data_IF_886909836812
#
_entry.id   IF_886909836812
#
_cell.length_a   1.000
_cell.length_b   1.000
_cell.length_c   1.000
_cell.angle_alpha   90.00
_cell.angle_beta   90.00
_cell.angle_gamma   90.00
#
_symmetry.space_group_name_H-M   'P 1'
#
loop_
_entity.id
_entity.type
_entity.pdbx_description
1 polymer ?
#
# COMPACT_ATOMS: atom_id res chain seq x y z
N UNK A 1 -36.70 -21.76 1.11
CA UNK A 1 -36.30 -22.47 2.25
C UNK A 1 -34.66 -22.88 1.82
N UNK A 2 -33.56 -21.88 2.18
CA UNK A 2 -32.24 -22.36 2.26
C UNK A 2 -31.88 -22.77 3.79
N UNK A 3 -31.03 -23.48 4.17
CA UNK A 3 -30.58 -24.06 5.03
C UNK A 3 -29.28 -23.02 6.02
N UNK A 4 -29.88 -22.65 6.88
CA UNK A 4 -28.88 -22.04 8.15
C UNK A 4 -27.32 -22.50 8.36
N UNK A 5 -26.44 -21.78 7.63
CA UNK A 5 -24.98 -22.31 7.76
C UNK A 5 -24.46 -22.76 9.15
N UNK A 6 -24.63 -24.12 10.15
CA UNK A 6 -23.84 -24.73 10.56
C UNK A 6 -22.83 -23.90 11.83
N UNK A 7 -22.51 -22.90 11.39
CA UNK A 7 -20.93 -22.20 12.28
C UNK A 7 -21.06 -21.42 13.27
N UNK A 8 -22.29 -21.21 13.81
CA UNK A 8 -22.68 -19.79 14.81
C UNK A 8 -23.17 -20.77 16.19
N UNK A 9 -23.25 -21.53 16.43
CA UNK A 9 -23.22 -21.39 18.14
C UNK A 9 -21.70 -22.40 18.77
N UNK A 10 -20.73 -23.27 18.12
CA UNK A 10 -20.01 -24.18 19.59
C UNK A 10 -19.24 -23.48 19.93
N UNK A 11 -18.55 -22.16 19.02
CA UNK A 11 -17.29 -21.83 19.33
C UNK A 11 -17.08 -20.55 20.20
N UNK A 12 -18.65 -20.06 20.33
CA UNK A 12 -18.86 -18.82 21.13
C UNK A 12 -18.13 -19.10 22.68
N UNK A 13 -18.60 -20.30 22.72
CA UNK A 13 -18.21 -20.65 25.06
C UNK A 13 -16.74 -21.35 25.01
N UNK A 14 -16.06 -21.45 24.58
CA UNK A 14 -14.58 -21.96 24.88
C UNK A 14 -13.46 -21.74 24.78
N UNK A 15 -13.48 -20.02 23.98
CA UNK A 15 -12.25 -19.63 24.13
C UNK A 15 -12.17 -18.12 25.08
N UNK A 16 -13.05 -17.56 25.66
CA UNK A 16 -13.18 -16.79 26.62
C UNK A 16 -12.75 -16.86 27.98
N UNK A 17 -11.84 -18.11 28.45
CA UNK A 17 -11.20 -18.47 29.49
C UNK A 17 -9.72 -17.85 29.46
N UNK A 18 -8.76 -17.89 28.44
CA UNK A 18 -7.54 -17.37 29.11
C UNK A 18 -6.84 -16.18 29.00
N UNK A 19 -6.71 -15.89 30.56
CA UNK A 19 -6.37 -14.71 31.21
C UNK A 19 -4.46 -14.71 30.95
N UNK A 20 -3.85 -14.61 30.22
CA UNK A 20 -2.59 -14.32 29.79
C UNK A 20 -1.98 -13.80 28.49
N UNK A 21 -2.44 -12.45 27.97
CA UNK A 21 -2.28 -12.15 27.18
C UNK A 21 -1.04 -10.46 26.99
N UNK A 22 -1.73 -9.62 28.31
CA UNK A 22 -1.62 -8.38 27.99
C UNK A 22 -0.79 -8.29 29.82
N UNK A 23 0.21 -8.27 30.17
CA UNK A 23 1.20 -7.89 31.47
C UNK A 23 2.27 -6.83 30.88
N UNK A 24 2.52 -5.37 30.87
CA UNK A 24 3.42 -4.67 30.79
C UNK A 24 3.61 -4.15 31.84
N UNK A 25 4.50 -4.50 33.20
CA UNK A 25 4.44 -3.71 34.14
C UNK A 25 5.03 -1.97 33.50
N UNK A 26 4.55 -1.39 34.39
CA UNK A 26 4.69 0.29 34.35
C UNK A 26 4.75 0.54 35.96
N UNK A 27 6.11 0.56 36.50
CA UNK A 27 6.61 1.23 37.28
C UNK A 27 7.38 3.00 37.23
N UNK A 28 6.66 4.08 37.38
CA UNK A 28 7.35 5.11 37.81
C UNK A 28 5.96 6.05 38.45
N UNK A 29 6.23 6.49 39.15
CA UNK A 29 5.71 7.72 40.25
C UNK A 29 5.81 8.62 39.69
N UNK A 30 4.59 9.29 39.49
CA UNK A 30 4.45 11.01 39.65
C UNK A 30 3.16 11.59 39.28
N UNK A 31 2.78 12.00 40.38
CA UNK A 31 1.35 12.54 41.29
C UNK A 31 1.45 13.53 40.30
N UNK A 32 0.27 13.45 38.61
CA UNK A 32 -0.40 14.38 38.00
C UNK A 32 -1.69 13.88 38.36
N UNK A 33 -2.64 14.74 38.93
CA UNK A 33 -4.02 14.51 39.18
C UNK A 33 -4.79 14.48 37.65
N UNK A 34 -4.11 13.25 36.82
CA UNK A 34 -5.28 13.33 35.56
C UNK A 34 -6.58 12.60 35.72
N UNK A 35 -7.83 13.37 35.58
CA UNK A 35 -8.79 13.62 35.63
C UNK A 35 -9.19 11.90 34.47
N UNK A 36 -9.34 10.56 34.76
CA UNK A 36 -9.50 9.27 33.83
C UNK A 36 -10.53 9.84 33.10
N UNK A 37 -9.91 10.91 31.73
CA UNK A 37 -11.40 10.66 30.84
C UNK A 37 -11.43 9.68 30.45
N UNK A 38 -12.64 8.93 30.97
CA UNK A 38 -13.44 7.30 30.27
C UNK A 38 -13.45 7.63 29.51
N UNK A 39 -13.19 7.65 27.83
CA UNK A 39 -13.84 7.77 26.52
C UNK A 39 -14.73 6.79 26.72
N UNK A 40 -16.33 6.76 26.51
CA UNK A 40 -17.32 5.95 26.54
C UNK A 40 -16.90 5.48 24.91
N UNK A 41 -16.93 4.06 24.40
CA UNK A 41 -17.28 3.41 23.38
C UNK A 41 -17.93 2.73 22.78
N UNK A 42 -19.12 3.14 21.82
CA UNK A 42 -20.12 2.51 21.55
C UNK A 42 -20.51 1.12 21.32
N UNK A 43 -19.37 0.39 22.06
CA UNK A 43 -19.17 -1.12 21.76
C UNK A 43 -18.85 -1.08 23.43
N UNK A 44 -19.07 -3.12 23.84
CA UNK A 44 -18.57 -3.33 25.32
C UNK A 44 -17.11 -2.93 25.38
N UNK A 45 -16.93 -2.46 26.38
CA UNK A 45 -15.66 -1.67 27.06
C UNK A 45 -14.49 -3.05 27.07
N UNK A 46 -13.46 -3.04 26.51
CA UNK A 46 -12.47 -3.74 26.48
C UNK A 46 -11.69 -3.53 26.90
N UNK A 47 -10.27 -3.90 27.90
CA UNK A 47 -8.43 -3.39 27.81
C UNK A 47 -7.96 -3.19 26.84
N UNK A 48 -8.11 -3.65 26.02
CA UNK A 48 -7.54 -3.59 24.65
C UNK A 48 -7.75 -2.24 23.39
N UNK A 49 -8.97 -1.81 23.69
CA UNK A 49 -9.48 -0.73 22.60
C UNK A 49 -9.10 0.50 22.48
N UNK A 50 -8.22 0.74 23.81
CA UNK A 50 -7.76 2.16 23.48
C UNK A 50 -5.94 1.78 22.13
N UNK A 51 -5.32 1.03 22.55
CA UNK A 51 -4.41 0.22 22.05
C UNK A 51 -4.57 0.29 20.64
N UNK A 52 -5.71 -0.35 20.18
CA UNK A 52 -6.39 -0.71 18.97
C UNK A 52 -6.82 0.28 18.10
N UNK A 53 -7.63 1.62 18.71
CA UNK A 53 -7.63 2.79 17.93
C UNK A 53 -6.31 3.26 18.15
N UNK A 54 -5.39 3.80 18.73
CA UNK A 54 -4.66 4.27 18.71
C UNK A 54 -3.26 3.31 17.41
N UNK A 55 -3.59 2.06 17.24
CA UNK A 55 -2.71 1.64 16.12
C UNK A 55 -3.37 1.45 14.96
N UNK A 56 -4.65 1.65 14.98
CA UNK A 56 -5.46 2.44 13.85
C UNK A 56 -5.32 3.64 13.25
N UNK A 57 -4.77 4.48 13.95
CA UNK A 57 -4.33 5.75 14.17
C UNK A 57 -2.76 5.56 13.12
N UNK A 58 -2.12 5.27 13.82
CA UNK A 58 -0.47 5.14 13.93
C UNK A 58 0.04 4.02 12.98
N UNK A 59 -0.97 3.44 12.50
CA UNK A 59 -0.26 2.31 11.81
C UNK A 59 -0.95 2.61 10.05
N UNK A 60 -2.15 3.62 9.64
CA UNK A 60 -2.66 4.17 8.68
C UNK A 60 -1.46 5.03 8.22
N UNK A 61 -0.39 5.58 8.76
CA UNK A 61 0.68 6.49 8.97
C UNK A 61 0.48 7.91 9.57
N UNK A 62 -0.40 7.78 11.06
CA UNK A 62 -1.00 8.98 11.08
C UNK A 62 -0.83 9.03 12.95
N UNK A 63 0.49 8.91 13.43
CA UNK A 63 1.20 9.48 14.86
C UNK A 63 1.86 10.73 14.86
N UNK A 64 3.07 9.62 14.23
CA UNK A 64 4.67 10.22 14.44
C UNK A 64 4.50 11.35 13.24
N UNK A 65 3.95 11.98 12.46
CA UNK A 65 4.13 12.90 11.41
C UNK A 65 3.23 13.97 11.43
N UNK A 66 3.81 15.22 11.63
CA UNK A 66 2.42 16.54 11.53
C UNK A 66 1.79 16.25 10.39
N UNK A 67 0.57 15.84 10.05
CA UNK A 67 -0.31 15.76 8.77
C UNK A 67 -0.98 17.39 8.69
N UNK A 68 -0.64 17.55 7.33
CA UNK A 68 -1.05 18.38 6.89
C UNK A 68 -2.82 18.58 6.77
N UNK A 69 -2.69 19.77 7.54
CA UNK A 69 -4.74 19.97 6.93
C UNK A 69 -5.48 18.94 5.63
N UNK A 70 -6.33 18.72 5.96
CA UNK A 70 -7.61 18.29 4.80
C UNK A 70 -6.80 17.08 4.10
N UNK A 71 -5.67 16.22 4.58
CA UNK A 71 -5.02 14.82 3.77
C UNK A 71 -5.91 13.50 4.77
N UNK A 72 -5.64 12.50 3.72
CA UNK A 72 -6.41 11.34 4.30
C UNK A 72 -5.90 11.28 5.93
N UNK A 73 -5.01 11.17 5.95
CA UNK A 73 -4.34 11.04 7.26
C UNK A 73 -4.93 12.00 8.44
N UNK A 74 -5.67 13.34 8.09
CA UNK A 74 -5.89 13.93 9.38
C UNK A 74 -7.79 13.48 9.50
N UNK A 75 -7.94 13.60 8.10
CA UNK A 75 -9.38 13.01 8.38
C UNK A 75 -9.31 11.73 8.66
N UNK A 76 -8.64 10.27 8.99
CA UNK A 76 -8.55 9.22 9.29
C UNK A 76 -8.22 9.67 10.83
N UNK A 77 -7.72 10.02 11.47
CA UNK A 77 -7.25 11.00 13.21
C UNK A 77 -8.83 11.47 13.59
N UNK A 78 -8.90 12.48 12.60
CA UNK A 78 -10.09 13.43 12.98
C UNK A 78 -11.41 12.63 13.18
N UNK A 79 -12.39 13.36 11.58
CA UNK A 79 -13.60 12.63 11.22
C UNK A 79 -13.97 11.24 11.25
N UNK A 80 -12.67 10.30 10.74
CA UNK A 80 -13.53 8.67 10.74
C UNK A 80 -13.51 8.33 12.10
N UNK A 81 -12.73 8.57 13.34
CA UNK A 81 -12.68 8.50 14.56
C UNK A 81 -13.91 9.12 15.15
N UNK A 82 -14.40 10.14 15.04
CA UNK A 82 -15.41 10.81 15.33
C UNK A 82 -16.52 10.17 14.88
N UNK A 83 -16.71 9.49 13.55
CA UNK A 83 -17.65 8.74 13.02
C UNK A 83 -17.76 6.89 13.74
N UNK A 84 -16.52 6.62 14.30
CA UNK A 84 -16.55 5.54 14.66
C UNK A 84 -17.08 5.15 15.88
N UNK A 85 -17.06 6.56 16.77
CA UNK A 85 -17.30 6.55 18.49
C UNK A 85 -18.43 6.76 18.41
N UNK A 86 -19.05 7.05 17.14
CA UNK A 86 -20.70 7.28 17.41
C UNK A 86 -21.42 6.47 16.55
N UNK A 87 -20.63 5.21 16.24
CA UNK A 87 -20.98 4.11 15.52
C UNK A 87 -21.04 2.52 15.66
N UNK A 88 -21.40 1.61 16.93
CA UNK A 88 -20.87 0.33 16.68
C UNK A 88 -20.96 -0.02 16.24
N UNK A 89 -21.49 -0.23 14.83
CA UNK A 89 -20.60 -1.11 13.54
C UNK A 89 -19.27 -0.57 13.09
N UNK A 90 -18.99 0.88 12.77
CA UNK A 90 -18.03 1.22 12.34
C UNK A 90 -16.72 1.11 13.23
N UNK A 91 -17.49 1.05 14.45
CA UNK A 91 -16.43 0.82 15.48
C UNK A 91 -15.77 -0.75 15.59
N UNK A 92 -16.32 -1.71 15.44
CA UNK A 92 -16.54 -3.24 15.34
C UNK A 92 -15.44 -3.28 14.45
N UNK A 93 -15.71 -2.43 12.90
CA UNK A 93 -15.04 -2.46 11.58
C UNK A 93 -13.40 -2.04 12.10
N UNK A 94 -13.50 -0.74 12.64
CA UNK A 94 -12.05 0.07 13.23
C UNK A 94 -10.98 -1.11 13.93
N UNK A 95 -11.58 -1.39 14.87
CA UNK A 95 -11.22 -2.52 15.54
C UNK A 95 -11.00 -3.92 14.92
N UNK A 96 -11.13 -4.49 14.22
CA UNK A 96 -11.30 -5.49 13.60
C UNK A 96 -10.10 -5.25 12.81
N UNK A 97 -10.37 -4.35 12.14
CA UNK A 97 -9.20 -3.39 10.88
C UNK A 97 -7.43 -3.69 11.39
N UNK A 98 -7.83 -2.82 12.73
CA UNK A 98 -6.24 -2.25 13.31
C UNK A 98 -6.02 -3.55 13.82
N UNK A 99 -6.98 -4.84 14.84
CA UNK A 99 -6.28 -6.30 14.87
C UNK A 99 -5.76 -6.93 14.02
N UNK A 100 -6.31 -7.06 12.70
CA UNK A 100 -6.22 -7.93 11.72
C UNK A 100 -4.30 -7.44 10.85
N UNK A 101 -4.28 -5.91 10.90
CA UNK A 101 -3.01 -5.61 10.35
C UNK A 101 -2.30 -6.00 11.85
N UNK A 102 -2.42 -6.21 12.81
CA UNK A 102 -1.61 -6.35 13.91
C UNK A 102 -0.65 -7.98 13.24
N UNK A 103 -1.99 -8.96 13.31
CA UNK A 103 -1.76 -10.27 12.56
C UNK A 103 -1.18 -10.69 11.86
N UNK A 104 -1.30 -9.79 10.07
CA UNK A 104 -0.78 -9.95 9.26
C UNK A 104 0.87 -9.72 9.82
N UNK A 105 1.05 -8.46 10.37
CA UNK A 105 2.64 -8.20 10.81
C UNK A 105 3.27 -8.91 11.64
N UNK A 106 2.80 -9.62 12.85
CA UNK A 106 3.20 -10.94 13.43
C UNK A 106 3.19 -12.10 12.43
N UNK A 107 2.30 -12.26 11.65
CA UNK A 107 2.78 -14.01 10.80
C UNK A 107 3.80 -13.68 9.91
N UNK A 108 3.88 -12.08 9.04
CA UNK A 108 5.56 -11.85 8.79
C UNK A 108 6.62 -12.01 9.71
N UNK A 109 6.81 -12.36 10.53
CA UNK A 109 7.56 -12.29 11.76
C UNK A 109 7.68 -13.32 12.21
N UNK A 110 6.46 -14.48 12.43
CA UNK A 110 6.83 -15.43 13.22
C UNK A 110 5.29 -16.13 13.09
N UNK A 111 5.78 -17.69 12.64
CA UNK A 111 4.77 -18.74 12.32
C UNK A 111 3.57 -19.15 13.66
N UNK A 112 3.24 -18.16 14.05
CA UNK A 112 2.05 -18.34 14.99
C UNK A 112 1.00 -19.06 14.51
N UNK A 113 0.46 -19.94 14.56
CA UNK A 113 -0.58 -20.15 13.26
C UNK A 113 -2.19 -20.46 13.98
N UNK A 114 -2.23 -19.94 14.84
CA UNK A 114 -3.87 -19.82 15.97
C UNK A 114 -3.95 -17.90 15.78
N UNK A 115 -5.36 -18.28 15.28
CA UNK A 115 -6.41 -17.00 15.02
C UNK A 115 -6.52 -16.06 16.04
N UNK A 116 -5.92 -14.81 16.03
CA UNK A 116 -6.10 -13.89 17.07
C UNK A 116 -8.28 -13.66 17.56
N UNK A 117 -8.21 -14.31 18.95
CA UNK A 117 -9.80 -14.18 19.58
C UNK A 117 -10.03 -12.74 19.22
N UNK A 118 -9.46 -11.84 19.10
CA UNK A 118 -9.85 -10.13 19.14
C UNK A 118 -10.39 -9.73 17.90
N UNK A 119 -9.40 -10.24 16.66
CA UNK A 119 -9.55 -10.11 15.20
C UNK A 119 -11.14 -10.84 14.96
N UNK A 120 -11.22 -12.10 15.02
CA UNK A 120 -12.11 -12.95 15.33
C UNK A 120 -13.88 -12.50 15.92
N UNK A 121 -13.65 -11.88 17.03
CA UNK A 121 -14.14 -10.76 17.57
C UNK A 121 -14.64 -9.99 16.87
N UNK A 122 -14.26 -8.75 16.91
CA UNK A 122 -15.03 -7.72 15.89
C UNK A 122 -15.03 -8.14 14.79
N UNK A 123 -14.75 -8.60 14.42
CA UNK A 123 -14.72 -9.50 12.62
C UNK A 123 -16.24 -10.08 12.46
N UNK A 124 -16.49 -10.37 13.60
CA UNK A 124 -18.07 -11.55 13.14
C UNK A 124 -19.14 -10.42 13.82
N UNK A 125 -18.57 -9.13 14.84
CA UNK A 125 -19.85 -8.37 15.64
C UNK A 125 -19.77 -7.36 14.02
N UNK A 126 -18.76 -7.53 13.79
CA UNK A 126 -19.04 -6.64 12.16
C UNK A 126 -20.08 -6.91 11.17
N UNK A 127 -20.11 -8.21 10.91
CA UNK A 127 -20.56 -9.00 9.94
C UNK A 127 -22.03 -9.08 10.23
N UNK A 128 -22.30 -9.28 11.54
CA UNK A 128 -23.30 -9.22 12.13
C UNK A 128 -24.13 -8.04 12.31
N UNK A 129 -23.76 -6.81 12.76
CA UNK A 129 -24.09 -5.54 12.70
C UNK A 129 -24.57 -4.98 10.96
N UNK A 130 -23.87 -5.49 10.29
CA UNK A 130 -23.91 -4.97 8.68
C UNK A 130 -24.87 -5.58 7.99
N UNK A 131 -25.01 -6.94 8.35
CA UNK A 131 -26.68 -8.09 8.12
C UNK A 131 -27.86 -7.42 8.43
N UNK A 132 -27.55 -7.10 9.62
CA UNK A 132 -29.01 -6.58 10.06
C UNK A 132 -29.58 -5.54 9.76
N UNK A 133 -28.52 -4.44 9.45
CA UNK A 133 -28.86 -3.37 8.76
C UNK A 133 -29.30 -3.45 7.55
N UNK A 134 -28.69 -4.71 6.68
CA UNK A 134 -29.44 -4.95 5.13
C UNK A 134 -30.33 -5.82 5.86
N UNK A 135 -30.85 -6.27 6.72
CA UNK A 135 -31.77 -6.83 6.81
C UNK A 135 -33.15 -6.36 7.18
N UNK A 136 -32.93 -5.25 7.78
CA UNK A 136 -34.16 -3.83 8.03
C UNK A 136 -34.74 -3.68 6.75
N UNK A 137 -33.45 -3.26 5.95
CA UNK A 137 -34.39 -2.44 4.92
C UNK A 137 -34.12 -1.45 4.47
N UNK A 138 -33.40 -0.17 5.98
CA UNK A 138 -33.39 1.13 5.79
C UNK A 138 -32.54 1.56 5.25
N UNK A 139 -32.29 3.05 5.25
CA UNK A 139 -31.56 3.68 4.44
C UNK A 139 -30.01 3.63 4.99
N UNK A 140 -29.10 2.76 3.94
CA UNK A 140 -27.93 2.84 4.29
C UNK A 140 -27.30 3.81 4.64
N UNK A 141 -26.50 3.55 6.09
CA UNK A 141 -25.67 5.07 6.63
C UNK A 141 -23.99 4.89 5.67
N UNK A 142 -23.36 5.60 5.57
CA UNK A 142 -22.44 6.20 5.67
C UNK A 142 -21.11 5.38 6.38
N UNK A 143 -21.78 5.09 7.91
CA UNK A 143 -21.09 4.10 8.62
C UNK A 143 -20.84 2.85 8.03
N UNK A 144 -22.51 2.34 7.76
CA UNK A 144 -22.73 0.93 7.26
C UNK A 144 -21.19 0.51 5.99
N UNK A 145 -21.66 1.43 5.06
CA UNK A 145 -20.42 1.42 3.71
C UNK A 145 -19.03 1.65 3.97
N UNK A 146 -18.83 2.37 5.10
CA UNK A 146 -17.49 2.55 5.67
C UNK A 146 -16.92 0.91 6.43
N UNK A 147 -17.91 0.22 7.26
CA UNK A 147 -17.42 -0.78 7.93
C UNK A 147 -17.50 -1.85 6.49
N UNK A 148 -18.46 -2.29 5.73
CA UNK A 148 -18.01 -3.31 4.85
C UNK A 148 -16.44 -2.54 3.41
N UNK A 149 -16.45 -1.05 3.61
CA UNK A 149 -15.24 -0.66 2.94
C UNK A 149 -13.61 -1.50 3.86
N UNK A 150 -13.67 -1.12 5.40
CA UNK A 150 -12.71 -2.56 5.75
C UNK A 150 -12.91 -3.81 5.70
N UNK A 151 -13.97 -4.15 5.89
CA UNK A 151 -14.15 -5.77 5.45
C UNK A 151 -13.48 -6.07 4.08
N UNK A 152 -13.55 -5.10 3.33
CA UNK A 152 -12.91 -5.73 2.01
C UNK A 152 -11.35 -5.52 1.52
N UNK A 153 -10.68 -4.35 2.70
CA UNK A 153 -9.33 -4.08 2.49
C UNK A 153 -8.61 -5.13 3.57
N UNK A 154 -9.38 -5.56 4.64
CA UNK A 154 -9.12 -6.62 5.63
C UNK A 154 -9.05 -8.22 5.31
N UNK A 155 -9.82 -8.37 4.25
CA UNK A 155 -10.24 -9.08 3.53
C UNK A 155 -8.94 -10.14 2.89
N UNK A 156 -8.86 -9.06 2.02
CA UNK A 156 -7.37 -8.45 1.22
C UNK A 156 -6.23 -9.06 1.81
N UNK A 157 -6.16 -8.34 2.88
CA UNK A 157 -4.52 -8.70 3.81
C UNK A 157 -4.94 -10.13 4.20
N UNK A 158 -5.77 -10.53 4.73
CA UNK A 158 -5.95 -12.08 5.03
C UNK A 158 -6.37 -12.98 4.07
N UNK A 159 -5.76 -12.49 2.98
CA UNK A 159 -5.77 -13.56 1.72
C UNK A 159 -7.11 -14.32 1.60
N UNK A 160 -8.14 -13.98 1.75
CA UNK A 160 -9.65 -14.62 1.51
C UNK A 160 -10.22 -14.09 0.55
N UNK A 161 -9.52 -14.32 -0.66
CA UNK A 161 -10.35 -13.75 -2.35
C UNK A 161 -11.80 -14.13 -2.09
N UNK A 162 -12.50 -15.21 -1.85
CA UNK A 162 -14.20 -15.03 -1.45
C UNK A 162 -14.70 -14.45 -1.07
N UNK A 163 -14.09 -14.13 0.30
CA UNK A 163 -14.75 -12.84 1.12
C UNK A 163 -14.45 -11.72 0.93
N UNK A 164 -13.27 -11.58 0.75
CA UNK A 164 -13.41 -10.41 -0.37
C UNK A 164 -14.03 -9.43 -1.42
N UNK A 165 -14.57 -10.67 -2.52
CA UNK A 165 -15.12 -10.14 -3.63
C UNK A 165 -16.43 -10.09 -2.78
N UNK A 166 -16.92 -10.90 -2.04
CA UNK A 166 -18.21 -11.15 -1.69
C UNK A 166 -18.39 -9.27 -0.98
N UNK A 167 -17.49 -8.89 -0.14
CA UNK A 167 -17.40 -8.08 0.38
C UNK A 167 -17.57 -6.47 -0.71
N UNK A 168 -16.78 -6.53 -1.89
CA UNK A 168 -16.36 -5.64 -2.87
C UNK A 168 -17.69 -5.49 -3.43
N UNK A 169 -18.25 -6.63 -4.13
CA UNK A 169 -19.50 -6.75 -4.75
C UNK A 169 -20.62 -5.75 -4.04
N UNK A 170 -20.49 -6.57 -2.48
CA UNK A 170 -21.62 -5.87 -1.99
C UNK A 170 -21.57 -4.27 -1.32
N UNK A 171 -20.49 -3.67 -1.13
CA UNK A 171 -20.14 -2.19 -1.16
C UNK A 171 -20.52 -1.68 -2.76
N UNK A 172 -20.43 -2.12 -3.53
CA UNK A 172 -20.49 -1.02 -4.92
C UNK A 172 -21.94 -1.34 -5.13
N UNK A 173 -23.04 -2.71 -4.76
CA UNK A 173 -24.14 -2.41 -4.58
C UNK A 173 -24.86 -0.98 -3.50
N UNK A 174 -23.71 -1.05 -2.18
CA UNK A 174 -24.21 -0.15 -1.63
C UNK A 174 -24.26 1.32 -1.95
N UNK A 175 -23.20 1.88 -2.25
CA UNK A 175 -22.61 2.44 -3.02
C UNK A 175 -23.62 3.51 -3.94
N UNK A 176 -23.79 2.58 -5.31
CA UNK A 176 -25.04 2.40 -6.09
C UNK A 176 -25.91 3.00 -5.76
N UNK A 177 -27.15 2.31 -4.33
CA UNK A 177 -27.88 2.76 -3.67
C UNK A 177 -27.97 3.86 -2.98
N UNK A 178 -26.89 4.36 -2.98
CA UNK A 178 -26.73 5.83 -2.51
C UNK A 178 -26.76 6.57 -3.19
N UNK A 179 -26.86 6.21 -4.28
CA UNK A 179 -27.01 7.63 -5.88
C UNK A 179 -25.18 7.95 -5.95
N UNK A 180 -24.35 6.99 -5.67
CA UNK A 180 -22.57 6.96 -6.24
C UNK A 180 -21.95 7.80 -5.16
N UNK A 181 -20.73 7.80 -5.49
CA UNK A 181 -19.63 7.77 -4.32
C UNK A 181 -19.59 9.75 -3.94
N UNK A 182 -20.44 10.64 -5.26
CA UNK A 182 -20.23 11.98 -4.76
C UNK A 182 -21.60 12.16 -3.61
N UNK A 183 -22.37 10.99 -3.29
CA UNK A 183 -23.53 11.23 -2.23
C UNK A 183 -22.73 10.60 -0.83
N UNK A 184 -22.14 10.17 -0.96
CA UNK A 184 -20.96 9.37 0.23
C UNK A 184 -20.48 10.74 1.33
N UNK A 185 -20.90 10.74 2.93
CA UNK A 185 -20.71 11.61 4.07
C UNK A 185 -18.76 11.32 4.28
N UNK A 186 -18.89 11.34 5.47
CA UNK A 186 -17.53 11.92 5.80
C UNK A 186 -16.61 12.89 5.16
N UNK A 187 -17.08 14.01 4.66
CA UNK A 187 -16.50 15.15 4.46
C UNK A 187 -15.73 14.97 2.65
N UNK A 188 -16.40 13.48 2.41
CA UNK A 188 -15.85 13.23 1.11
C UNK A 188 -14.80 12.04 0.93
N UNK A 189 -14.26 11.78 2.44
CA UNK A 189 -12.85 11.06 2.57
C UNK A 189 -13.26 9.55 2.16
N UNK A 190 -14.64 9.22 2.78
CA UNK A 190 -15.63 7.69 2.46
C UNK A 190 -14.98 7.51 0.99
N UNK A 191 -15.42 8.71 -0.16
CA UNK A 191 -15.41 8.33 -1.36
C UNK A 191 -14.05 8.22 -1.76
N UNK A 192 -12.85 8.98 -1.56
CA UNK A 192 -11.52 8.66 -2.00
C UNK A 192 -10.85 7.25 -1.04
N UNK A 193 -11.28 6.98 0.09
CA UNK A 193 -10.59 5.86 0.73
C UNK A 193 -11.63 4.71 -0.12
N UNK A 194 -12.80 4.38 -0.75
CA UNK A 194 -13.11 3.08 -1.86
C UNK A 194 -12.03 3.47 -2.69
N UNK A 195 -12.06 4.57 -3.34
CA UNK A 195 -11.23 4.67 -4.84
C UNK A 195 -9.86 3.80 -4.59
N UNK A 196 -8.85 4.70 -3.47
CA UNK A 196 -7.89 3.98 -3.18
C UNK A 196 -7.43 2.67 -2.71
N UNK A 197 -8.67 1.75 -1.95
CA UNK A 197 -8.51 0.78 -1.69
C UNK A 197 -8.99 -0.39 -2.70
N UNK A 198 -9.95 0.29 -3.60
CA UNK A 198 -10.84 -0.51 -4.17
C UNK A 198 -9.52 -1.57 -5.57
N UNK A 199 -8.45 -1.02 -5.67
CA UNK A 199 -6.92 -1.58 -6.03
C UNK A 199 -6.55 -2.36 -5.27
N UNK A 200 -6.59 -2.62 -3.57
CA UNK A 200 -6.03 -3.52 -2.73
C UNK A 200 -6.34 -5.04 -3.40
N UNK A 201 -7.81 -5.34 -3.91
CA UNK A 201 -7.97 -7.00 -4.09
C UNK A 201 -7.38 -6.94 -5.58
N UNK A 202 -7.25 -6.28 -6.47
CA UNK A 202 -6.58 -6.74 -7.91
C UNK A 202 -4.91 -6.54 -7.68
N UNK A 203 -4.64 -5.97 -6.67
CA UNK A 203 -3.00 -6.36 -6.82
C UNK A 203 -2.48 -7.61 -5.73
N UNK A 204 -3.36 -8.09 -4.80
CA UNK A 204 -3.29 -9.26 -3.71
C UNK A 204 -3.12 -10.55 -4.54
N UNK A 205 -4.72 -10.20 -5.56
CA UNK A 205 -4.77 -11.69 -6.10
C UNK A 205 -4.16 -11.47 -7.41
N UNK A 206 -3.46 -10.73 -7.92
CA UNK A 206 -3.22 -10.07 -9.43
C UNK A 206 -4.21 -10.97 -10.04
N UNK A 207 -5.30 -10.13 -10.29
CA UNK A 207 -6.64 -10.04 -11.19
C UNK A 207 -5.55 -9.59 -12.26
N UNK A 208 -6.18 -10.12 -13.58
CA UNK A 208 -5.61 -9.91 -14.98
C UNK A 208 -5.92 -8.67 -15.82
N UNK A 209 -7.40 -8.42 -15.24
CA UNK A 209 -8.33 -6.95 -15.27
C UNK A 209 -9.19 -7.30 -14.59
N UNK A 210 -9.18 -5.84 -13.41
CA UNK A 210 -10.35 -5.75 -12.91
C UNK A 210 -12.09 -5.53 -14.28
N UNK A 211 -12.25 -6.71 -14.17
CA UNK A 211 -13.51 -7.15 -15.55
C UNK A 211 -14.17 -5.48 -15.78
N UNK A 212 -14.04 -4.57 -16.73
CA UNK A 212 -14.57 -3.63 -16.81
C UNK A 212 -16.01 -3.29 -16.97
N UNK A 213 -16.93 -3.40 -15.80
CA UNK A 213 -17.84 -3.84 -15.32
C UNK A 213 -18.76 -3.51 -14.20
N UNK A 214 -17.62 -3.00 -13.46
CA UNK A 214 -18.50 -2.38 -11.99
C UNK A 214 -17.75 -0.78 -11.52
N UNK A 215 -18.11 -0.08 -12.80
CA UNK A 215 -18.63 1.58 -12.27
C UNK A 215 -17.46 2.34 -10.93
N UNK A 216 -16.37 2.05 -10.42
CA UNK A 216 -15.52 2.78 -9.89
C UNK A 216 -14.36 3.50 -10.67
N UNK A 217 -14.53 2.88 -11.88
CA UNK A 217 -13.02 3.49 -12.85
C UNK A 217 -13.72 4.05 -13.43
N UNK A 218 -14.66 4.90 -13.69
CA UNK A 218 -14.81 6.11 -14.59
C UNK A 218 -14.14 7.12 -13.99
N UNK A 219 -12.94 7.02 -14.19
CA UNK A 219 -11.82 7.98 -14.20
C UNK A 219 -10.77 7.45 -13.71
N UNK A 220 -10.16 6.17 -13.18
CA UNK A 220 -9.05 5.70 -12.46
C UNK A 220 -8.36 4.65 -13.42
N UNK A 221 -8.92 4.32 -15.04
CA UNK A 221 -8.55 3.99 -16.19
C UNK A 221 -7.14 4.65 -16.45
N UNK A 222 -6.32 4.33 -16.14
CA UNK A 222 -4.80 4.72 -17.22
C UNK A 222 -4.73 5.10 -18.15
N UNK A 223 -5.02 6.58 -18.24
CA UNK A 223 -4.70 6.53 -19.92
C UNK A 223 -3.72 6.05 -20.74
N UNK A 224 -3.92 5.22 -21.90
CA UNK A 224 -3.08 4.35 -22.68
C UNK A 224 -1.49 5.41 -23.17
N UNK A 225 -1.85 6.43 -23.15
CA UNK A 225 -1.10 7.24 -23.84
C UNK A 225 -0.36 8.51 -22.55
N UNK A 226 -0.62 8.22 -21.84
CA UNK A 226 -0.32 8.44 -20.47
C UNK A 226 1.42 8.08 -19.79
N UNK A 227 2.78 8.98 -19.92
CA UNK A 227 3.76 8.20 -19.33
C UNK A 227 3.54 7.81 -17.99
N UNK A 228 2.51 6.61 -17.53
CA UNK A 228 2.46 5.73 -16.52
C UNK A 228 4.20 5.35 -15.84
N UNK A 229 4.95 4.41 -16.53
CA UNK A 229 5.73 4.62 -16.73
C UNK A 229 6.83 5.25 -15.48
N UNK A 230 6.98 6.35 -15.76
CA UNK A 230 8.20 6.83 -15.76
C UNK A 230 7.68 8.33 -14.71
N UNK A 231 6.65 8.82 -14.23
CA UNK A 231 5.63 9.68 -13.77
C UNK A 231 6.03 9.75 -12.36
N UNK A 232 5.98 8.17 -11.61
CA UNK A 232 6.56 8.24 -10.29
C UNK A 232 8.54 8.25 -9.72
N UNK A 233 9.24 7.91 -10.94
CA UNK A 233 9.94 8.10 -10.70
C UNK A 233 10.79 9.33 -10.83
N UNK A 234 10.16 10.40 -11.94
CA UNK A 234 9.88 11.92 -12.07
C UNK A 234 9.64 12.44 -10.61
N UNK A 235 8.48 11.89 -10.17
CA UNK A 235 8.15 12.65 -9.01
C UNK A 235 9.05 12.34 -7.58
N UNK A 236 10.07 10.95 -7.54
CA UNK A 236 11.03 10.85 -6.88
C UNK A 236 11.86 11.93 -7.10
N UNK A 237 12.48 12.00 -8.14
CA UNK A 237 13.48 13.38 -8.84
C UNK A 237 13.62 14.85 -8.37
N UNK A 238 12.27 14.69 -8.34
CA UNK A 238 11.84 16.10 -8.03
C UNK A 238 11.68 16.58 -6.79
N UNK A 239 11.24 15.28 -5.84
CA UNK A 239 10.90 15.63 -4.57
C UNK A 239 12.82 15.53 -3.70
N UNK A 240 13.53 14.83 -4.42
CA UNK A 240 15.16 14.97 -4.03
C UNK A 240 15.30 16.17 -4.04
N UNK A 241 15.23 16.67 -5.56
CA UNK A 241 15.62 17.95 -6.00
C UNK A 241 15.44 19.02 -5.03
N UNK A 242 13.86 19.60 -4.74
CA UNK A 242 13.66 20.12 -4.17
C UNK A 242 14.13 20.62 -2.31
N UNK A 243 14.17 19.32 -2.14
CA UNK A 243 15.41 19.29 -0.51
C UNK A 243 16.37 19.72 -0.34
N UNK A 244 17.00 19.61 -1.60
CA UNK A 244 18.28 20.42 -1.60
C UNK A 244 18.42 21.71 -1.95
N UNK A 245 17.09 22.84 -2.72
CA UNK A 245 17.38 23.58 -2.67
C UNK A 245 16.49 24.23 -1.64
N UNK A 246 15.87 23.74 -0.42
CA UNK A 246 15.35 24.46 0.38
C UNK A 246 15.87 24.52 2.07
N UNK A 247 16.90 23.73 1.50
CA UNK A 247 17.74 23.75 3.16
C UNK A 247 17.36 23.13 3.70
N UNK A 248 16.12 21.32 3.73
CA UNK A 248 15.74 21.59 4.67
C UNK A 248 16.92 19.94 5.43
N UNK A 249 16.88 19.47 6.80
CA UNK A 249 17.64 19.14 7.47
C UNK A 249 18.09 17.60 7.31
N UNK A 250 18.40 17.33 5.77
CA UNK A 250 18.70 15.73 5.34
C UNK A 250 20.28 15.83 4.71
N UNK A 251 20.76 14.30 5.49
CA UNK A 251 21.91 14.09 4.69
C UNK A 251 22.24 14.10 3.28
N UNK A 252 23.17 14.90 2.88
CA UNK A 252 23.43 15.48 1.32
C UNK A 252 23.75 14.27 0.68
N UNK A 253 24.48 13.25 1.26
CA UNK A 253 24.99 12.16 0.36
C UNK A 253 23.94 11.42 0.21
N UNK A 254 22.71 11.06 1.04
CA UNK A 254 21.68 10.19 1.17
C UNK A 254 20.66 10.72 0.07
N UNK A 255 20.55 12.34 -0.59
CA UNK A 255 20.21 13.49 -1.21
C UNK A 255 21.05 12.95 -2.77
N UNK A 256 22.01 12.87 -2.83
CA UNK A 256 22.86 12.88 -3.96
C UNK A 256 22.78 11.32 -4.16
N UNK A 257 23.00 10.34 -3.75
CA UNK A 257 22.74 9.25 -4.25
C UNK A 257 21.77 8.46 -4.50
N UNK A 258 20.04 8.99 -3.98
CA UNK A 258 19.08 8.83 -4.64
C UNK A 258 19.04 9.77 -5.63
N UNK A 259 19.26 10.59 -5.76
CA UNK A 259 19.28 11.44 -6.95
C UNK A 259 19.58 10.76 -8.16
N UNK A 260 21.02 10.26 -8.20
CA UNK A 260 21.64 9.59 -9.15
C UNK A 260 20.78 8.26 -9.38
N UNK A 261 20.76 8.08 -8.52
CA UNK A 261 19.82 6.40 -8.97
C UNK A 261 18.51 6.78 -9.24
N UNK A 262 17.99 7.78 -9.07
CA UNK A 262 16.68 8.50 -9.80
C UNK A 262 16.44 8.72 -11.07
N UNK A 263 17.57 9.41 -11.62
CA UNK A 263 18.08 9.81 -12.32
C UNK A 263 18.13 9.01 -13.44
N UNK A 264 19.19 7.70 -13.51
CA UNK A 264 19.31 6.22 -14.06
C UNK A 264 17.70 5.24 -13.93
N UNK A 265 16.78 5.33 -13.30
CA UNK A 265 15.35 4.86 -12.87
C UNK A 265 14.89 5.98 -14.40
N UNK A 266 14.50 6.90 -14.47
CA UNK A 266 13.72 7.62 -15.37
C UNK A 266 14.27 7.50 -16.39
N UNK A 267 16.11 7.73 -16.78
CA UNK A 267 16.01 7.45 -17.86
C UNK A 267 16.15 6.41 -18.55
N UNK A 268 16.26 4.84 -17.76
CA UNK A 268 15.52 3.47 -17.92
C UNK A 268 14.65 3.62 -19.00
N UNK A 269 13.35 4.21 -17.92
CA UNK A 269 12.04 4.45 -18.48
C UNK A 269 11.70 4.74 -19.49
N UNK A 270 12.27 6.47 -19.56
CA UNK A 270 12.32 7.16 -21.07
C UNK A 270 12.76 6.35 -22.56
N UNK A 271 14.00 5.26 -22.05
CA UNK A 271 14.60 4.80 -22.99
C UNK A 271 13.70 3.55 -23.77
N UNK A 272 13.17 3.05 -22.46
CA UNK A 272 12.22 1.89 -22.71
C UNK A 272 10.75 2.78 -23.44
N UNK A 273 10.40 3.88 -23.40
CA UNK A 273 9.09 4.17 -23.71
C UNK A 273 9.68 4.75 -25.17
N UNK A 274 10.74 5.32 -25.60
CA UNK A 274 11.42 5.89 -26.91
C UNK A 274 11.65 4.77 -27.61
N UNK A 275 11.95 3.80 -27.13
CA UNK A 275 12.48 2.59 -28.06
C UNK A 275 14.35 2.88 -29.12
N UNK A 276 14.49 2.94 -30.04
CA UNK A 276 15.35 3.17 -30.71
C UNK A 276 15.19 4.64 -31.27
N UNK A 277 16.67 4.91 -31.20
CA UNK A 277 17.62 6.36 -31.32
C UNK A 277 16.63 6.74 -33.17
N UNK A 278 16.27 7.68 -33.86
CA UNK A 278 15.05 7.91 -34.93
C UNK A 278 16.74 7.88 -36.12
N UNK A 279 17.71 8.04 -35.61
CA UNK A 279 18.54 8.99 -36.59
C UNK A 279 19.86 7.41 -36.19
N UNK A 280 20.30 7.18 -35.70
CA UNK A 280 21.19 5.98 -35.58
C UNK A 280 20.53 4.33 -35.34
N UNK A 281 19.97 4.51 -35.11
CA UNK A 281 19.22 3.03 -35.08
C UNK A 281 19.43 2.38 -33.69
N UNK A 282 19.58 2.79 -32.95
CA UNK A 282 20.82 2.23 -31.98
C UNK A 282 19.75 2.01 -30.88
N UNK A 283 19.82 1.30 -29.56
CA UNK A 283 19.02 1.06 -28.51
C UNK A 283 19.04 2.23 -27.79
N UNK A 284 17.95 2.90 -27.36
CA UNK A 284 18.33 3.97 -25.95
C UNK A 284 18.84 3.28 -24.83
N UNK A 285 18.03 1.98 -24.71
CA UNK A 285 18.08 1.23 -23.61
C UNK A 285 19.37 0.91 -23.27
N UNK A 286 20.15 0.43 -24.22
CA UNK A 286 21.51 0.02 -24.34
C UNK A 286 22.25 0.77 -24.21
N UNK A 287 22.02 2.07 -24.22
CA UNK A 287 23.31 3.40 -24.07
C UNK A 287 22.67 3.44 -22.56
N UNK A 288 21.57 4.14 -21.76
CA UNK A 288 20.72 3.86 -20.25
C UNK A 288 21.66 3.14 -19.75
N UNK A 289 21.53 1.90 -19.94
CA UNK A 289 22.03 0.86 -19.10
C UNK A 289 23.20 0.84 -18.80
N UNK A 290 24.01 1.44 -20.20
CA UNK A 290 25.93 1.45 -19.87
C UNK A 290 26.28 2.19 -19.21
N UNK A 291 25.50 3.34 -19.01
CA UNK A 291 25.74 4.50 -18.05
C UNK A 291 25.60 4.18 -16.49
N UNK A 292 24.65 3.60 -16.87
CA UNK A 292 24.08 3.01 -15.14
C UNK A 292 25.32 2.28 -14.53
N UNK A 293 25.75 1.23 -15.45
CA UNK A 293 27.12 0.22 -14.98
C UNK A 293 28.03 1.68 -14.33
N UNK A 294 28.28 2.11 -15.48
CA UNK A 294 29.52 3.33 -14.99
C UNK A 294 29.40 3.90 -13.71
N UNK A 295 28.21 4.51 -13.67
CA UNK A 295 28.01 5.35 -12.61
C UNK A 295 27.76 4.80 -10.69
N UNK A 296 26.91 3.33 -10.59
CA UNK A 296 26.11 3.46 -9.90
C UNK A 296 27.13 2.09 -9.16
N UNK A 297 27.98 1.46 -9.19
CA UNK A 297 28.64 0.26 -8.34
C UNK A 297 29.88 0.78 -7.36
N UNK A 298 28.64 1.28 -6.30
CA UNK A 298 29.33 2.13 -4.98
C UNK A 298 29.98 0.65 -4.36
N UNK A 299 31.37 0.58 -4.30
CA UNK A 299 32.11 -0.37 -3.92
C UNK A 299 31.57 -0.63 -2.25
N UNK A 300 31.06 -1.94 -1.63
CA UNK A 300 30.56 -2.38 -0.63
C UNK A 300 31.16 -1.84 0.58
N UNK A 301 32.67 -1.68 0.52
CA UNK A 301 34.02 -1.27 1.25
C UNK A 301 34.46 -0.16 1.13
N UNK A 302 33.79 0.69 0.79
CA UNK A 302 34.48 2.56 0.53
C UNK A 302 34.02 2.68 2.09
N UNK A 303 34.91 2.24 2.90
CA UNK A 303 34.50 3.09 4.63
C UNK A 303 35.26 4.55 4.50
N UNK A 304 35.50 4.93 3.63
CA UNK A 304 36.56 6.53 3.49
C UNK A 304 35.18 7.64 3.24
N UNK A 305 34.12 7.47 3.01
CA UNK A 305 33.07 8.38 1.55
C UNK A 305 31.68 8.37 3.21
N UNK A 306 31.12 7.62 3.70
CA UNK A 306 29.57 7.76 4.04
C UNK A 306 29.58 8.78 5.53
N UNK A 307 29.20 9.92 5.56
CA UNK A 307 28.89 10.20 6.72
C UNK A 307 27.42 9.53 6.66
N UNK A 308 26.61 8.45 6.55
CA UNK A 308 25.49 7.92 6.83
C UNK A 308 25.44 6.70 7.29
N UNK A 309 24.12 7.23 8.37
CA UNK A 309 23.77 5.93 9.30
C UNK A 309 23.02 4.36 8.39
N UNK A 310 23.27 3.43 9.07
CA UNK A 310 23.08 2.28 8.87
C UNK A 310 21.77 2.49 7.64
N UNK A 311 20.63 2.74 8.78
CA UNK A 311 19.46 2.86 8.27
C UNK A 311 19.12 4.14 6.80
N UNK A 312 20.04 4.96 6.63
CA UNK A 312 20.05 5.78 5.95
C UNK A 312 20.76 4.89 4.52
N UNK A 313 22.12 3.80 5.00
CA UNK A 313 22.86 3.15 3.88
C UNK A 313 21.62 2.45 3.12
N UNK A 314 20.81 1.29 4.06
CA UNK A 314 19.96 0.39 3.85
C UNK A 314 18.73 1.19 2.63
N UNK A 315 18.44 2.14 2.82
CA UNK A 315 17.43 3.15 1.87
C UNK A 315 18.08 3.37 0.38
N UNK A 316 18.95 3.83 0.77
CA UNK A 316 20.13 3.95 -0.73
C UNK A 316 20.04 2.86 -1.04
N UNK A 317 20.54 1.65 -0.47
CA UNK A 317 20.75 -0.32 -1.21
C UNK A 317 19.61 -0.40 -1.47
N UNK A 318 18.08 -0.37 -0.80
CA UNK A 318 16.83 -0.97 -1.85
C UNK A 318 16.57 -0.19 -2.68
N UNK A 319 17.21 1.37 -3.31
CA UNK A 319 17.15 2.10 -4.18
C UNK A 319 17.90 1.17 -5.41
N UNK A 320 19.33 0.68 -4.81
CA UNK A 320 20.04 0.54 -6.04
C UNK A 320 19.39 -0.88 -6.74
N UNK A 321 18.88 -1.79 -5.70
CA UNK A 321 18.56 -3.27 -5.55
C UNK A 321 16.98 -2.34 -7.26
N UNK A 322 16.43 -1.49 -6.65
CA UNK A 322 15.45 -1.70 -7.59
C UNK A 322 15.46 -1.18 -9.00
N UNK A 323 16.51 -0.33 -8.99
CA UNK A 323 17.20 -0.69 -10.29
C UNK A 323 17.64 -1.53 -11.05
N UNK A 324 18.83 -2.35 -10.45
CA UNK A 324 18.98 -3.55 -11.19
C UNK A 324 17.85 -4.83 -11.09
N UNK A 325 17.08 -4.24 -10.78
CA UNK A 325 15.39 -5.09 -10.90
C UNK A 325 15.38 -4.62 -12.23
N UNK A 326 14.92 -3.48 -12.00
CA UNK A 326 14.20 -2.88 -13.59
C UNK A 326 14.98 -2.62 -14.21
N UNK A 327 16.25 -2.79 -14.88
CA UNK A 327 17.20 -2.72 -15.71
C UNK A 327 16.98 -4.57 -15.99
N UNK A 328 16.80 -5.46 -15.30
CA UNK A 328 16.59 -6.43 -15.50
C UNK A 328 15.14 -7.27 -16.06
N UNK A 329 14.16 -6.48 -15.92
CA UNK A 329 13.08 -6.81 -16.61
C UNK A 329 12.96 -6.02 -17.89
N UNK A 330 13.64 -5.48 -18.34
CA UNK A 330 14.20 -4.38 -19.51
C UNK A 330 14.92 -4.99 -20.20
N UNK A 331 15.75 -5.49 -19.87
CA UNK A 331 16.76 -6.28 -20.93
C UNK A 331 16.48 -7.61 -21.55
N UNK A 332 15.83 -7.46 -22.82
CA UNK A 332 15.07 -8.21 -23.85
C UNK A 332 16.24 -9.36 -23.67
N UNK A 333 17.54 -9.26 -23.50
CA UNK A 333 18.50 -10.19 -23.74
C UNK A 333 18.37 -11.20 -22.86
N UNK A 334 18.05 -10.90 -21.88
CA UNK A 334 17.92 -11.70 -20.78
C UNK A 334 16.96 -13.34 -20.94
N UNK A 335 17.09 -14.65 -21.04
CA UNK A 335 16.07 -15.34 -20.99
C UNK A 335 15.03 -15.62 -20.17
N UNK A 336 13.57 -15.69 -20.28
CA UNK A 336 12.83 -16.08 -19.94
C UNK A 336 12.87 -16.50 -18.14
N UNK A 337 12.26 -16.27 -17.31
CA UNK A 337 12.43 -16.46 -16.26
C UNK A 337 12.51 -17.90 -15.64
N UNK A 338 13.37 -18.66 -15.41
CA UNK A 338 13.74 -19.93 -14.85
C UNK A 338 13.51 -20.13 -13.35
N UNK A 339 13.33 -21.22 -12.49
CA UNK A 339 13.16 -21.57 -11.51
C UNK A 339 14.46 -20.68 -10.41
N UNK A 340 15.52 -20.62 -11.09
CA UNK A 340 16.50 -19.89 -10.67
C UNK A 340 16.70 -18.62 -10.92
N UNK A 341 15.86 -17.85 -10.86
CA UNK A 341 15.88 -16.45 -11.69
C UNK A 341 16.24 -15.65 -10.90
N UNK A 342 17.21 -14.37 -10.81
CA UNK A 342 18.13 -13.53 -10.10
C UNK A 342 16.98 -12.81 -10.00
N UNK A 343 15.84 -12.43 -10.32
CA UNK A 343 15.17 -11.35 -9.61
C UNK A 343 14.29 -11.64 -8.21
N UNK A 344 14.58 -12.82 -7.91
CA UNK A 344 13.90 -13.74 -6.71
C UNK A 344 15.32 -13.21 -5.35
N UNK A 345 16.37 -13.70 -6.07
CA UNK A 345 17.80 -12.85 -5.32
C UNK A 345 17.70 -11.82 -5.14
N UNK A 346 17.27 -10.71 -6.23
CA UNK A 346 17.29 -8.70 -6.00
C UNK A 346 15.78 -9.01 -4.84
N UNK A 347 14.82 -9.28 -5.00
CA UNK A 347 13.58 -8.92 -4.36
C UNK A 347 13.81 -9.17 -2.77
N UNK A 348 14.37 -10.56 -2.48
CA UNK A 348 15.00 -10.96 -1.01
C UNK A 348 16.02 -9.69 -0.67
N UNK A 349 16.87 -9.26 -1.33
CA UNK A 349 17.52 -8.40 -1.50
C UNK A 349 17.22 -7.31 -0.52
N UNK A 350 16.22 -6.78 -1.92
CA UNK A 350 15.30 -5.45 -1.55
C UNK A 350 14.55 -5.51 -0.47
N UNK A 351 14.21 -7.07 0.13
CA UNK A 351 12.94 -6.87 0.92
C UNK A 351 13.99 -6.38 2.67
N UNK A 352 15.18 -7.33 2.68
CA UNK A 352 16.07 -7.42 3.43
C UNK A 352 16.44 -5.55 3.77
N UNK A 353 16.65 -4.69 2.36
CA UNK A 353 16.90 -3.43 2.54
C UNK A 353 15.87 -2.68 3.40
N UNK A 354 14.88 -2.69 3.00
CA UNK A 354 13.54 -2.41 3.51
C UNK A 354 13.34 -2.45 4.64
N UNK A 355 13.32 -3.37 5.10
CA UNK A 355 13.06 -4.05 6.19
C UNK A 355 14.55 -3.65 7.44
N UNK A 356 15.85 -3.17 6.96
CA UNK A 356 16.64 -2.72 7.88
C UNK A 356 16.70 -1.20 7.83
N UNK A 357 15.37 -0.52 7.21
CA UNK A 357 14.98 0.78 7.66
C UNK A 357 14.26 1.58 8.58
N UNK A 358 14.15 2.66 8.86
CA UNK A 358 13.14 2.94 9.59
C UNK A 358 11.33 3.80 8.89
N UNK A 359 10.36 3.22 8.67
CA UNK A 359 9.18 3.79 8.22
C UNK A 359 9.07 5.64 8.44
N UNK A 360 9.72 5.74 9.65
CA UNK A 360 9.48 7.35 9.69
C UNK A 360 11.17 8.39 8.66
N UNK A 361 11.84 7.72 8.59
CA UNK A 361 13.04 7.91 7.67
C UNK A 361 12.76 8.32 6.02
N UNK A 362 11.77 6.88 5.90
CA UNK A 362 11.57 7.07 4.41
C UNK A 362 10.52 8.22 4.01
N UNK A 363 9.48 8.08 4.81
CA UNK A 363 8.56 9.21 4.95
C UNK A 363 9.14 10.84 5.00
N UNK A 364 10.08 10.69 6.00
CA UNK A 364 10.97 11.93 5.61
C UNK A 364 11.88 12.61 4.68
N UNK A 365 12.71 11.71 4.31
CA UNK A 365 13.81 12.12 3.15
C UNK A 365 13.22 11.18 1.60
N UNK A 366 12.66 10.60 1.44
CA UNK A 366 12.53 10.06 0.12
C UNK A 366 10.97 9.26 -0.04
N UNK A 367 9.68 10.16 0.37
CA UNK A 367 8.41 8.87 0.57
C UNK A 367 8.41 8.76 -1.12
N UNK A 368 7.91 9.46 -1.96
CA UNK A 368 8.31 9.08 -3.51
C UNK A 368 9.16 7.99 -3.71
N UNK A 369 9.92 7.89 -3.14
CA UNK A 369 11.14 6.99 -3.71
C UNK A 369 10.89 5.46 -3.05
N UNK A 370 10.19 5.63 -1.95
CA UNK A 370 9.69 4.33 -1.29
C UNK A 370 8.09 3.56 -1.80
N UNK A 371 7.68 4.70 -2.32
CA UNK A 371 6.20 4.40 -3.25
C UNK A 371 7.14 3.66 -4.90
N UNK A 372 7.89 4.13 -5.04
CA UNK A 372 8.98 3.34 -6.37
C UNK A 372 9.17 1.99 -6.04
N UNK A 373 9.86 2.28 -5.03
CA UNK A 373 10.72 0.38 -4.52
C UNK A 373 9.61 -0.23 -4.46
N UNK A 374 8.38 0.20 -3.45
CA UNK A 374 6.99 -1.01 -2.98
C UNK A 374 6.49 -1.31 -4.22
N UNK A 375 6.20 -0.16 -5.31
CA UNK A 375 5.35 -0.58 -6.30
C UNK A 375 6.10 -1.68 -7.29
N UNK A 376 7.60 -1.73 -7.35
CA UNK A 376 7.95 -2.41 -8.52
C UNK A 376 8.34 -3.59 -7.15
N UNK A 377 8.39 -3.85 -6.05
CA UNK A 377 8.34 -5.40 -5.19
C UNK A 377 6.96 -5.73 -5.43
N UNK A 378 5.80 -5.15 -5.24
CA UNK A 378 4.60 -5.75 -6.06
C UNK A 378 4.52 -6.02 -6.94
N UNK A 379 5.09 -5.51 -8.58
CA UNK A 379 4.79 -5.77 -9.49
C UNK A 379 5.54 -7.55 -10.07
N UNK A 380 6.86 -7.05 -9.02
CA UNK A 380 7.28 -8.55 -9.82
C UNK A 380 7.56 -9.48 -8.45
N UNK A 381 6.29 -9.09 -7.80
CA UNK A 381 6.46 -10.50 -6.48
C UNK A 381 5.52 -11.20 -6.88
N UNK A 382 5.93 -12.97 -7.14
CA UNK A 382 5.08 -13.77 -8.03
C UNK A 382 3.60 -14.55 -6.90
N UNK A 383 3.97 -14.45 -5.66
CA UNK A 383 2.76 -14.62 -4.82
C UNK A 383 2.61 -14.01 -4.04
N UNK A 384 1.02 -14.44 -3.38
CA UNK A 384 0.69 -13.48 -2.55
C UNK A 384 0.93 -12.71 -1.17
N UNK A 385 2.40 -13.32 -1.19
CA UNK A 385 2.83 -13.05 0.56
C UNK A 385 3.69 -12.18 0.14
N UNK A 386 4.72 -12.41 -1.04
CA UNK A 386 5.34 -11.33 -1.11
C UNK A 386 4.57 -10.04 -1.78
N UNK A 387 3.87 -9.92 -2.03
CA UNK A 387 3.22 -8.53 -2.92
C UNK A 387 2.05 -7.86 -1.66
N UNK A 388 1.49 -8.80 -0.54
CA UNK A 388 0.93 -8.21 0.87
C UNK A 388 2.49 -7.39 1.51
N UNK A 389 3.12 -8.52 1.86
CA UNK A 389 4.74 -8.07 2.28
C UNK A 389 5.31 -6.36 1.78
N UNK A 390 5.11 -6.00 0.52
CA UNK A 390 5.69 -4.90 -0.11
C UNK A 390 4.09 -4.01 -0.02
N UNK A 391 2.89 -4.11 0.26
CA UNK A 391 1.56 -3.60 0.26
C UNK A 391 1.92 -2.87 1.97
N UNK A 392 2.15 -3.57 2.87
CA UNK A 392 2.17 -3.26 4.32
C UNK A 392 3.89 -2.07 4.72
N UNK A 393 4.62 -2.28 3.59
CA UNK A 393 5.48 -1.57 3.51
C UNK A 393 5.33 -0.31 3.02
N UNK A 394 4.28 -0.21 1.45
CA UNK A 394 3.86 0.59 0.90
C UNK A 394 2.92 1.69 1.90
N UNK A 395 3.39 3.03 1.37
CA UNK A 395 2.86 4.11 2.44
C UNK A 395 1.72 5.32 1.76
N UNK A 396 1.55 4.73 0.80
CA UNK A 396 0.66 5.66 -0.13
C UNK A 396 -0.73 6.58 0.57
N UNK A 397 -1.04 5.98 1.46
CA UNK A 397 -2.34 6.73 2.64
C UNK A 397 -1.44 7.65 3.17
N UNK A 398 0.10 7.91 3.68
CA UNK A 398 0.13 8.83 4.57
C UNK A 398 0.78 10.08 3.65
N UNK A 399 0.93 9.80 2.10
CA UNK A 399 1.65 10.81 0.71
C UNK A 399 0.14 11.29 -0.06
N UNK A 400 -1.27 10.72 0.13
CA UNK A 400 -2.32 11.41 -0.43
C UNK A 400 -2.79 12.34 0.45
N UNK A 401 -2.54 13.68 0.00
CA UNK A 401 -2.77 14.96 0.41
C UNK A 401 -3.77 15.49 -0.93
N UNK A 402 -4.21 16.56 -0.66
CA UNK A 402 -5.00 17.26 -1.48
C UNK A 402 -4.48 17.66 -3.06
N UNK A 403 -5.16 17.69 -3.83
CA UNK A 403 -5.05 18.28 -5.13
C UNK A 403 -3.97 18.24 -6.24
N UNK A 404 -2.70 16.89 -5.86
CA UNK A 404 -1.81 16.89 -6.96
C UNK A 404 -2.82 15.65 -7.92
N UNK A 405 -2.38 16.24 -8.80
CA UNK A 405 -2.85 15.53 -10.14
C UNK A 405 -1.73 15.18 -11.45
N UNK A 406 -1.93 13.89 -11.69
CA UNK A 406 -2.53 12.55 -10.58
C UNK A 406 -2.24 12.64 -8.99
N UNK A 407 -2.83 11.70 -8.43
CA UNK A 407 -3.22 11.79 -7.58
C UNK A 407 -2.06 10.53 -7.33
N UNK A 408 -0.95 10.43 -6.16
CA UNK A 408 -0.26 9.31 -5.85
C UNK A 408 -0.75 7.99 -6.09
N UNK A 409 -1.43 7.25 -5.38
CA UNK A 409 -2.62 6.66 -5.86
C UNK A 409 -2.31 6.01 -7.16
N UNK A 410 -3.41 6.70 -7.86
CA UNK A 410 -3.32 7.06 -9.73
C UNK A 410 -2.01 6.72 -10.19
N UNK A 411 -1.18 7.15 -9.52
CA UNK A 411 0.36 6.93 -10.41
C UNK A 411 0.86 5.61 -10.09
N UNK A 412 1.07 5.44 -8.45
CA UNK A 412 0.81 4.12 -7.81
C UNK A 412 0.28 2.87 -8.80
N UNK A 413 -1.02 2.99 -9.32
CA UNK A 413 -1.95 2.02 -10.04
C UNK A 413 -1.30 1.61 -11.09
N UNK A 414 -1.49 2.76 -11.91
CA UNK A 414 -0.75 2.86 -13.40
C UNK A 414 0.51 2.87 -13.49
N UNK A 415 1.60 2.67 -12.70
CA UNK A 415 2.72 1.73 -12.52
C UNK A 415 2.71 0.63 -12.23
N UNK A 416 1.75 0.41 -11.41
CA UNK A 416 2.01 -0.98 -11.14
C UNK A 416 1.29 -1.97 -12.34
N UNK A 417 0.06 -1.61 -12.59
CA UNK A 417 -0.54 -1.98 -14.38
C UNK A 417 1.28 -2.31 -14.97
N UNK A 418 1.80 -0.86 -15.08
CA UNK A 418 2.65 -1.43 -16.36
C UNK A 418 3.83 -1.90 -16.20
N UNK A 419 4.06 -1.99 -14.76
CA UNK A 419 5.31 -2.85 -14.94
C UNK A 419 4.64 -4.67 -14.37
N UNK A 420 3.49 -4.69 -14.27
CA UNK A 420 3.37 -5.98 -14.30
C UNK A 420 2.81 -6.88 -15.60
N UNK A 421 2.50 -5.72 -16.86
CA UNK A 421 2.41 -5.93 -18.12
C UNK A 421 3.90 -6.59 -18.52
N UNK A 422 5.05 -5.64 -17.60
CA UNK A 422 6.44 -5.83 -18.36
C UNK A 422 6.92 -7.33 -17.73
N UNK A 423 6.53 -7.66 -15.92
CA UNK A 423 6.71 -9.06 -16.09
C UNK A 423 6.39 -10.11 -16.73
N UNK A 424 4.68 -10.00 -16.99
CA UNK A 424 3.92 -11.14 -17.68
C UNK A 424 4.96 -11.30 -19.07
N UNK A 425 5.15 -9.96 -19.82
CA UNK A 425 5.60 -10.31 -20.79
C UNK A 425 6.51 -10.94 -21.22
N UNK A 426 7.52 -11.12 -20.38
CA UNK A 426 8.72 -11.63 -19.94
C UNK A 426 8.79 -13.06 -20.10
N UNK A 427 7.99 -13.28 -18.85
CA UNK A 427 7.26 -14.50 -18.27
C UNK A 427 7.11 -15.44 -19.63
N UNK A 428 6.11 -15.25 -20.38
CA UNK A 428 5.35 -15.92 -21.61
C UNK A 428 6.32 -15.59 -22.77
N UNK A 429 7.83 -14.69 -22.76
CA UNK A 429 8.34 -14.73 -24.35
C UNK A 429 7.69 -13.62 -25.11
N UNK A 430 6.36 -12.95 -24.62
CA UNK A 430 5.82 -12.15 -25.81
C UNK A 430 6.69 -10.78 -25.85
N UNK A 431 6.63 -10.38 -27.32
CA UNK A 431 7.36 -8.65 -27.34
C UNK A 431 6.45 -7.79 -26.60
N UNK A 432 7.14 -6.63 -25.64
CA UNK A 432 6.08 -5.91 -25.20
C UNK A 432 5.99 -4.63 -26.10
N UNK A 433 6.31 -4.90 -27.67
CA UNK A 433 6.08 -4.21 -28.76
C UNK A 433 4.53 -4.13 -28.73
N UNK A 434 3.29 -3.90 -27.93
CA UNK A 434 1.71 -3.37 -28.00
C UNK A 434 1.35 -2.31 -28.89
N UNK A 435 1.16 -2.83 -30.13
CA UNK A 435 0.70 -1.83 -31.30
C UNK A 435 0.41 -0.17 -30.83
N UNK A 436 1.14 0.83 -30.70
CA UNK A 436 1.33 2.27 -30.85
C UNK A 436 0.15 2.45 -31.91
N UNK A 437 -0.68 2.74 -32.26
CA UNK A 437 -1.50 2.94 -33.59
C UNK A 437 -0.53 4.51 -34.05
N UNK A 438 0.20 4.39 -34.98
CA UNK A 438 0.85 5.00 -36.07
C UNK A 438 0.42 6.35 -36.31
N UNK A 439 1.54 7.17 -35.41
CA UNK A 439 1.29 8.54 -35.81
C UNK A 439 1.58 8.83 -37.08
N UNK A 440 1.61 8.44 -37.53
CA UNK A 440 1.71 8.50 -39.33
C UNK A 440 1.49 7.93 -40.46
N UNK A 441 0.20 7.83 -39.98
CA UNK A 441 -0.55 7.39 -41.62
C UNK A 441 -0.37 9.09 -42.86
N UNK A 442 -0.04 8.36 -43.51
CA UNK A 442 0.46 9.53 -44.66
C UNK A 442 -0.93 9.37 -45.66
#
# INVERSE_FOLDING_TARGET
MGAPCAYERLQRRRLLSSRHLFSVDVASASMSIEVPLKLSYPVDSKPYIPSLVHSFQERMGLSALAVEPDSLAHHLRSSWIRHALADPCLMHATLYAASAHLDTLRNTTAACSSPNPVTLYHQTETIAAVTARIASGGVLTDATIASVLLLVITGSLQTDDGATEAHRSGLMRMVTMRGGLAKLGFDGVLARMIQMNMVLPAVVFDLDQLDAGASVADGMDPNPNSPASSNLAALALESLGQSTSTGTSGNLSVTFHMTAIFAHVWELLVAVDCGEDPETGQSLFDFASARCILDIDIPPDSSSCMDMSKTETAMVQACQVSLRILRHLCDDRVAPQTEESPLVTLVEEMKSHIAATDSAVWLRYAAHANLWVTTLGLAVSTDVQGRLWFLMHERCVVMSMKDSRPAPHEMVWACYCWLRRLVRARDTGLDMRIDYPSMFGV
#
